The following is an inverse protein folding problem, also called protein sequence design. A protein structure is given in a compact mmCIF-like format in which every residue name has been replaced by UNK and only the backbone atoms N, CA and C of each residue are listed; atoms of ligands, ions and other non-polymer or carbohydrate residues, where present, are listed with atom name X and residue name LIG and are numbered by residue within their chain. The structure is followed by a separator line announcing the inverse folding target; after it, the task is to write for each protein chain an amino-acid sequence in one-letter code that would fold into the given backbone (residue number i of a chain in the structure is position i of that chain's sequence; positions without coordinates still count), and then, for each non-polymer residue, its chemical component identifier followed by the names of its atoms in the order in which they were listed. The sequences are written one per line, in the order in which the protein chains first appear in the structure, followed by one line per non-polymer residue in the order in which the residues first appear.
data_IF_381168033013
#
_entry.id   IF_381168033013
#
_cell.length_a   1.000
_cell.length_b   1.000
_cell.length_c   1.000
_cell.angle_alpha   90.00
_cell.angle_beta   90.00
_cell.angle_gamma   90.00
#
_symmetry.space_group_name_H-M   'P 1'
#
loop_
_entity.id
_entity.type
_entity.pdbx_description
1 polymer ?
#
# COMPACT_ATOMS: atom_id res chain seq x y z
N UNK A 1 -2.41 -13.79 -18.22
CA UNK A 1 -2.37 -13.97 -16.77
C UNK A 1 -2.79 -13.47 -16.02
N UNK A 2 -4.34 -13.33 -14.86
CA UNK A 2 -4.61 -12.62 -14.18
C UNK A 2 -3.83 -12.68 -12.93
N UNK A 3 -3.15 -12.06 -12.28
CA UNK A 3 -1.89 -12.07 -11.66
C UNK A 3 -3.09 -11.90 -10.14
N UNK A 4 -4.00 -12.96 -9.92
CA UNK A 4 -4.92 -12.59 -8.54
C UNK A 4 -4.30 -12.16 -7.51
N UNK A 5 -5.06 -11.43 -6.53
CA UNK A 5 -3.96 -10.96 -5.31
C UNK A 5 -5.00 -12.03 -4.56
N UNK A 6 -4.28 -12.79 -4.12
CA UNK A 6 -4.07 -13.63 -2.59
C UNK A 6 -3.96 -13.22 -1.46
N UNK A 7 -5.37 -12.33 -1.16
CA UNK A 7 -5.50 -11.42 0.14
C UNK A 7 -5.50 -13.05 1.29
N UNK A 8 -4.65 -12.57 2.63
CA UNK A 8 -4.94 -13.76 3.75
C UNK A 8 -6.15 -13.50 4.20
N UNK A 9 -6.49 -14.79 5.18
CA UNK A 9 -7.24 -15.09 5.84
C UNK A 9 -7.56 -14.09 7.05
N UNK A 10 -8.71 -14.29 7.78
CA UNK A 10 -8.87 -13.09 8.89
C UNK A 10 -7.48 -13.51 9.59
N UNK A 11 -7.72 -14.83 10.00
CA UNK A 11 -6.71 -15.25 11.16
C UNK A 11 -5.20 -15.14 11.31
N UNK A 12 -4.75 -14.26 10.29
CA UNK A 12 -3.64 -14.23 9.71
C UNK A 12 -3.25 -12.27 10.27
N UNK A 13 -4.71 -11.97 10.34
CA UNK A 13 -4.10 -10.35 10.46
C UNK A 13 -4.87 -10.43 12.07
N UNK A 14 -5.68 -11.31 12.68
CA UNK A 14 -5.99 -11.04 14.16
C UNK A 14 -4.48 -11.52 15.08
N UNK A 15 -3.94 -12.40 14.56
CA UNK A 15 -2.78 -12.63 15.19
C UNK A 15 -1.15 -10.97 15.19
N UNK A 16 -1.50 -10.26 14.59
CA UNK A 16 -0.96 -8.99 14.17
C UNK A 16 0.00 -9.24 13.05
N UNK A 17 -0.05 -10.11 11.94
CA UNK A 17 0.48 -10.10 11.14
C UNK A 17 0.37 -9.20 10.09
N UNK A 18 1.48 -8.13 9.88
CA UNK A 18 1.17 -7.52 8.35
C UNK A 18 1.21 -8.16 6.94
N UNK A 19 0.92 -7.72 5.78
CA UNK A 19 0.12 -8.58 4.65
C UNK A 19 1.45 -7.58 3.81
N UNK A 20 1.93 -7.54 2.87
CA UNK A 20 2.54 -7.08 1.40
C UNK A 20 2.10 -7.72 0.34
N UNK A 21 1.88 -7.18 -0.42
CA UNK A 21 1.71 -8.19 -1.95
C UNK A 21 1.64 -6.85 -2.86
N UNK A 22 1.60 -7.50 -4.47
CA UNK A 22 2.17 -6.66 -5.49
C UNK A 22 1.02 -7.65 -6.92
N UNK A 23 0.15 -6.39 -7.72
CA UNK A 23 -0.12 -6.72 -8.82
C UNK A 23 0.21 -6.24 -9.93
N UNK A 24 0.82 -6.44 -10.66
CA UNK A 24 1.56 -5.24 -11.92
C UNK A 24 1.94 -4.17 -11.07
N UNK A 25 1.93 -2.89 -11.29
CA UNK A 25 2.01 -1.76 -11.00
C UNK A 25 1.75 -1.33 -9.27
N UNK A 26 0.48 -2.03 -9.13
CA UNK A 26 0.01 -1.70 -7.54
C UNK A 26 1.27 -2.59 -7.09
N UNK A 27 1.39 -2.03 -5.64
CA UNK A 27 2.11 -2.39 -4.25
C UNK A 27 0.85 -2.32 -3.00
N UNK A 28 0.77 -2.79 -2.25
CA UNK A 28 0.13 -2.80 -0.94
C UNK A 28 0.85 -2.99 0.21
N UNK A 29 0.54 -2.41 1.07
CA UNK A 29 1.07 -3.19 2.23
C UNK A 29 -0.66 -2.73 3.60
N UNK A 30 -0.60 -3.81 4.35
CA UNK A 30 -1.98 -3.89 5.42
C UNK A 30 -1.28 -4.13 6.76
N UNK A 31 -1.75 -3.53 7.69
CA UNK A 31 -1.23 -3.65 8.87
C UNK A 31 -2.44 -3.75 9.58
N UNK A 32 -2.69 -4.79 10.83
CA UNK A 32 -3.22 -5.14 11.71
C UNK A 32 -3.07 -4.12 12.57
N UNK A 33 -4.55 -3.89 13.70
CA UNK A 33 -4.02 -3.27 15.02
C UNK A 33 -5.63 -3.93 15.51
N UNK A 34 -4.76 -4.15 16.43
CA UNK A 34 -5.66 -5.41 17.33
C UNK A 34 -5.63 -5.39 18.73
N UNK A 35 -5.80 -3.77 18.96
CA UNK A 35 -6.01 -3.16 19.79
C UNK A 35 -7.70 -2.88 20.28
N UNK A 36 -8.06 -1.96 21.27
CA UNK A 36 -9.56 -1.85 21.52
C UNK A 36 -10.10 -1.39 20.68
N UNK A 37 -9.41 -0.62 19.40
CA UNK A 37 -10.69 -1.17 18.26
C UNK A 37 -9.95 -1.54 17.18
N UNK A 38 -10.13 -3.23 16.61
CA UNK A 38 -9.91 -4.01 15.71
C UNK A 38 -9.91 -2.91 14.38
N UNK A 39 -8.92 -3.29 13.99
CA UNK A 39 -8.73 -2.55 12.52
C UNK A 39 -7.87 -2.86 11.68
N UNK A 40 -7.52 -2.52 10.65
CA UNK A 40 -6.59 -3.20 9.10
C UNK A 40 -6.43 -1.54 8.17
N UNK A 41 -5.42 -1.03 8.94
CA UNK A 41 -4.51 0.05 7.87
C UNK A 41 -4.13 -0.47 6.62
N UNK A 42 -4.49 -0.21 5.82
CA UNK A 42 -4.30 -0.62 4.10
C UNK A 42 -3.26 0.52 3.37
N UNK A 43 -2.30 0.55 2.95
CA UNK A 43 -1.44 1.94 1.84
C UNK A 43 -1.82 0.82 0.75
N UNK A 44 -1.65 1.81 -0.43
CA UNK A 44 -1.66 1.37 -1.95
C UNK A 44 -0.51 2.55 -1.73
N UNK A 45 0.18 2.09 -3.14
CA UNK A 45 1.61 2.86 -3.92
C UNK A 45 1.49 2.30 -5.23
N UNK A 46 1.98 3.29 -6.61
CA UNK A 46 2.54 2.66 -7.44
C UNK A 46 3.60 2.46 -7.35
N UNK A 47 4.50 1.01 -8.00
CA UNK A 47 5.88 0.88 -8.21
C UNK A 47 6.24 1.05 -9.08
N UNK A 48 7.81 0.92 -9.05
CA UNK A 48 8.62 -0.08 -8.82
C UNK A 48 9.02 -0.42 -7.41
N UNK A 49 9.24 1.00 -6.80
CA UNK A 49 9.70 0.79 -5.37
C UNK A 49 9.51 0.63 -3.98
N UNK A 50 9.95 0.21 -2.55
CA UNK A 50 9.40 0.48 -1.61
C UNK A 50 8.29 1.46 -0.95
N UNK A 51 7.55 1.50 -0.13
CA UNK A 51 6.76 2.06 0.41
C UNK A 51 7.37 3.65 1.26
N UNK A 52 8.97 3.16 1.58
CA UNK A 52 9.47 4.17 1.69
C UNK A 52 9.91 5.17 0.65
N UNK A 53 10.07 4.75 -0.22
CA UNK A 53 11.11 5.17 -1.89
C UNK A 53 9.75 5.85 -2.76
N UNK A 54 8.12 5.62 -2.02
CA UNK A 54 7.50 6.05 -2.97
C UNK A 54 6.18 6.63 -2.46
N UNK A 55 5.68 7.41 -3.16
CA UNK A 55 4.23 8.35 -2.20
C UNK A 55 2.94 7.46 -2.38
N UNK A 56 2.76 7.37 -0.87
CA UNK A 56 1.03 6.74 -0.67
C UNK A 56 -0.10 7.19 -1.67
N UNK A 57 -0.78 6.61 -2.66
CA UNK A 57 -1.78 6.95 -3.30
C UNK A 57 -2.98 7.21 -2.65
N UNK A 58 -2.93 5.82 -1.94
CA UNK A 58 -4.20 6.46 -0.56
C UNK A 58 -3.97 5.55 0.68
N UNK A 59 -4.22 5.69 1.58
CA UNK A 59 -4.42 4.74 3.39
C UNK A 59 -6.00 4.77 3.54
N UNK A 60 -6.57 3.79 3.33
CA UNK A 60 -7.35 3.26 4.19
C UNK A 60 -8.09 2.33 5.15
N UNK A 61 -8.44 2.76 6.26
CA UNK A 61 -8.54 1.50 7.13
C UNK A 61 -9.73 0.63 7.07
N UNK A 62 -10.11 -0.45 7.34
CA UNK A 62 -11.00 -1.55 7.44
C UNK A 62 -11.19 -2.08 8.90
N UNK A 63 -12.56 -2.35 9.16
CA UNK A 63 -12.89 -2.86 10.58
C UNK A 63 -11.75 -4.54 10.26
N UNK A 64 -11.47 -5.00 11.59
CA UNK A 64 -11.07 -6.56 11.48
C UNK A 64 -12.29 -7.63 11.73
N UNK A 65 -12.44 -7.69 10.51
CA UNK A 65 -13.88 -8.51 10.67
C UNK A 65 -13.58 -8.98 8.78
N UNK A 66 -14.77 -10.39 9.07
CA UNK A 66 -15.07 -10.72 7.46
C UNK A 66 -15.38 -10.18 6.75
N UNK A 67 -16.45 -9.19 7.03
CA UNK A 67 -16.71 -8.00 6.18
C UNK A 67 -15.90 -6.91 6.12
N UNK A 68 -14.58 -6.56 6.77
CA UNK A 68 -14.00 -5.75 6.86
C UNK A 68 -13.08 -6.16 5.28
N UNK A 69 -12.36 -7.68 5.30
CA UNK A 69 -11.40 -8.25 4.72
C UNK A 69 -12.34 -7.96 3.23
N UNK A 70 -13.44 -8.57 3.21
CA UNK A 70 -14.37 -8.02 2.06
C UNK A 70 -14.08 -6.74 1.02
N UNK A 71 -13.86 -5.72 1.75
CA UNK A 71 -14.37 -4.75 1.67
C UNK A 71 -12.67 -3.90 1.00
N UNK A 72 -11.93 -4.51 1.71
CA UNK A 72 -10.14 -4.55 1.50
C UNK A 72 -10.03 -4.99 0.16
N UNK A 73 -10.40 -6.17 0.39
CA UNK A 73 -10.55 -6.89 -1.31
C UNK A 73 -10.89 -6.27 -2.07
N UNK A 74 -12.12 -5.66 -2.36
CA UNK A 74 -12.43 -4.91 -2.91
C UNK A 74 -12.23 -3.73 -3.81
N UNK A 75 -11.06 -3.20 -2.85
CA UNK A 75 -10.73 -1.81 -2.67
C UNK A 75 -9.79 -1.76 -3.38
N UNK A 76 -8.65 -3.07 -3.08
CA UNK A 76 -7.32 -3.56 -3.53
C UNK A 76 -7.65 -3.64 -5.07
N UNK A 77 -8.81 -4.88 -5.58
CA UNK A 77 -8.93 -5.23 -6.77
C UNK A 77 -9.46 -3.59 -7.73
N UNK A 78 -9.77 -2.61 -7.15
CA UNK A 78 -9.94 -1.18 -8.11
C UNK A 78 -8.56 -0.69 -7.94
N UNK A 79 -8.10 -0.35 -7.10
CA UNK A 79 -6.63 0.01 -6.95
C UNK A 79 -5.98 -0.68 -8.50
N UNK A 80 -5.77 -1.82 -7.78
CA UNK A 80 -4.98 -2.98 -8.82
C UNK A 80 -5.57 -2.14 -10.54
N UNK A 81 -6.35 -2.14 -10.68
CA UNK A 81 -6.82 -1.98 -11.97
C UNK A 81 -6.51 -0.21 -12.54
N UNK A 82 -6.96 0.17 -11.86
CA UNK A 82 -6.35 1.81 -11.81
C UNK A 82 -4.79 2.24 -12.26
N UNK A 83 -4.36 1.44 -11.22
CA UNK A 83 -2.86 1.53 -11.54
C UNK A 83 -2.52 1.16 -12.41
N UNK A 84 -2.64 -0.66 -12.43
CA UNK A 84 -2.84 -1.40 -13.78
C UNK A 84 -2.43 -0.60 -15.41
N UNK A 85 -3.82 0.82 -15.30
CA UNK A 85 -4.49 1.37 -16.43
C UNK A 85 -3.44 2.25 -16.84
N UNK A 86 -2.81 2.86 -15.85
CA UNK A 86 -2.00 3.98 -16.10
C UNK A 86 -0.78 3.54 -17.00
N UNK A 87 -0.16 4.81 -17.76
CA UNK A 87 0.62 4.12 -19.02
C UNK A 87 1.98 4.06 -17.95
N UNK A 88 2.93 2.80 -18.16
CA UNK A 88 4.00 2.33 -17.69
C UNK A 88 5.08 3.77 -18.00
N UNK A 89 5.64 4.04 -16.27
CA UNK A 89 6.41 4.99 -16.68
C UNK A 89 7.96 4.46 -16.86
N UNK A 90 8.85 4.89 -17.77
CA UNK A 90 9.80 4.66 -17.97
C UNK A 90 11.10 4.41 -16.94
N UNK A 91 12.20 3.56 -16.40
CA UNK A 91 12.85 3.49 -15.54
C UNK A 91 13.76 5.05 -15.15
N UNK A 92 14.02 6.26 -15.90
CA UNK A 92 14.14 7.43 -15.89
C UNK A 92 12.87 8.20 -14.64
N UNK A 93 12.00 7.80 -15.27
CA UNK A 93 10.67 8.83 -14.71
C UNK A 93 10.68 8.37 -13.26
N UNK A 94 10.61 6.42 -13.24
CA UNK A 94 11.33 5.81 -11.78
C UNK A 94 12.01 6.40 -11.19
N UNK A 95 13.17 6.00 -10.84
CA UNK A 95 14.27 7.28 -10.60
C UNK A 95 14.02 8.60 -10.00
N UNK A 96 13.81 9.32 -11.30
CA UNK A 96 13.23 10.93 -10.29
C UNK A 96 11.88 11.20 -9.68
N UNK A 97 10.91 10.01 -9.71
CA UNK A 97 10.11 10.23 -8.78
C UNK A 97 10.73 9.58 -7.53
N UNK A 98 11.68 8.99 -7.21
CA UNK A 98 12.10 8.16 -6.14
C UNK A 98 12.89 9.12 -5.46
N UNK A 99 13.94 9.61 -6.16
CA UNK A 99 14.55 10.61 -5.87
C UNK A 99 13.98 11.85 -5.14
N UNK A 100 13.11 12.18 -6.02
CA UNK A 100 11.77 13.44 -5.23
C UNK A 100 11.58 12.86 -4.29
N UNK A 101 11.29 11.89 -4.04
CA UNK A 101 10.25 11.03 -2.56
C UNK A 101 11.22 11.45 -1.18
N UNK A 102 12.68 11.21 -1.64
CA UNK A 102 13.57 10.90 -0.73
C UNK A 102 14.40 12.44 -0.60
N UNK A 103 14.21 13.23 -1.28
CA UNK A 103 14.32 14.98 -0.85
C UNK A 103 13.61 15.34 0.25
N UNK A 104 12.16 15.09 -0.22
CA UNK A 104 11.20 15.47 0.42
C UNK A 104 10.83 14.89 1.97
N UNK A 105 11.54 13.59 2.32
CA UNK A 105 11.87 13.14 3.54
C UNK A 105 12.89 14.37 4.15
N UNK A 106 13.86 14.13 3.03
CA UNK A 106 15.21 14.72 3.84
C UNK A 106 15.10 16.44 4.33
N UNK A 107 13.81 17.06 3.94
CA UNK A 107 13.18 18.51 3.90
C UNK A 107 12.33 17.66 5.38
N UNK A 108 11.31 17.09 5.47
CA UNK A 108 10.46 16.88 6.46
C UNK A 108 11.36 16.46 7.62
N UNK A 109 12.88 15.82 7.84
CA UNK A 109 13.27 16.15 8.99
C UNK A 109 14.38 16.90 9.29
N UNK A 110 14.91 17.84 8.37
CA UNK A 110 15.34 19.08 8.48
C UNK A 110 14.30 20.14 9.28
N UNK A 111 13.19 19.96 8.84
CA UNK A 111 12.03 21.06 9.88
C UNK A 111 11.74 20.72 11.06
N UNK A 112 11.58 18.99 11.03
CA UNK A 112 11.22 18.83 12.77
C UNK A 112 12.77 18.96 13.43
N UNK A 113 13.94 18.57 13.15
CA UNK A 113 15.02 19.30 13.74
C UNK A 113 15.48 20.30 13.99
N UNK A 114 14.96 21.23 13.46
CA UNK A 114 14.97 22.78 13.26
C UNK A 114 14.49 23.93 14.82
#
# INVERSE_FOLDING_TARGET
MDEELFLPVLSHFENGNFWTASGGALRCRVEPDTGENPRLTAQVWEGPWSLRDSRVEETQEFPLTEEGLEALRAWLLRWRETMNARPKKTLAEAIAARDARRAEIQKEKEETEA
#
